data_IF_009532528593
#
_entry.id   IF_009532528593
#
_cell.length_a   1.000
_cell.length_b   1.000
_cell.length_c   1.000
_cell.angle_alpha   90.00
_cell.angle_beta   90.00
_cell.angle_gamma   90.00
#
_symmetry.space_group_name_H-M   'P 1'
#
loop_
_entity.id
_entity.type
_entity.pdbx_description
1 polymer ?
#
# COMPACT_ATOMS: atom_id res chain seq x y z
N UNK A 1 -19.02 -24.96 -7.05
CA UNK A 1 -19.42 -24.28 -7.85
C UNK A 1 -19.23 -23.04 -7.62
N UNK A 2 -18.37 -21.98 -7.95
CA UNK A 2 -17.98 -20.60 -8.05
C UNK A 2 -16.28 -20.21 -8.15
N UNK A 3 -16.07 -20.82 -9.51
CA UNK A 3 -15.05 -20.34 -10.30
C UNK A 3 -14.43 -18.90 -11.48
N UNK A 4 -14.41 -18.12 -11.10
CA UNK A 4 -14.41 -17.16 -11.66
C UNK A 4 -13.51 -15.50 -10.44
N UNK A 5 -13.52 -15.47 -9.55
CA UNK A 5 -13.53 -14.77 -8.54
C UNK A 5 -12.04 -13.99 -7.90
N UNK A 6 -11.05 -14.80 -8.40
CA UNK A 6 -9.54 -14.27 -7.86
C UNK A 6 -9.45 -13.43 -8.92
N UNK A 7 -9.68 -13.29 -10.16
CA UNK A 7 -8.92 -12.19 -10.64
C UNK A 7 -9.60 -10.66 -10.79
N UNK A 8 -11.18 -11.01 -10.21
CA UNK A 8 -12.00 -10.02 -10.42
C UNK A 8 -11.54 -9.16 -8.43
N UNK A 9 -10.69 -9.89 -7.58
CA UNK A 9 -10.54 -9.14 -6.35
C UNK A 9 -9.45 -8.70 -6.89
N UNK A 10 -8.53 -9.51 -7.16
CA UNK A 10 -6.89 -8.84 -7.65
C UNK A 10 -7.02 -7.87 -8.48
N UNK A 11 -7.66 -7.52 -9.36
CA UNK A 11 -7.89 -5.89 -10.62
C UNK A 11 -8.64 -5.21 -10.13
N UNK A 12 -9.43 -5.51 -8.95
CA UNK A 12 -10.20 -4.36 -7.99
C UNK A 12 -9.31 -4.11 -6.97
N UNK A 13 -8.51 -4.58 -6.04
CA UNK A 13 -7.93 -4.90 -5.01
C UNK A 13 -6.38 -3.80 -5.53
N UNK A 14 -5.79 -4.53 -6.92
CA UNK A 14 -4.66 -4.12 -6.78
C UNK A 14 -4.43 -3.12 -7.81
N UNK A 15 -5.58 -2.60 -8.55
CA UNK A 15 -5.54 -1.92 -10.04
C UNK A 15 -6.35 -0.82 -9.48
N UNK A 16 -7.72 -1.21 -9.71
CA UNK A 16 -8.84 -0.05 -9.30
C UNK A 16 -9.21 0.91 -8.31
N UNK A 17 -9.18 0.24 -7.06
CA UNK A 17 -9.13 1.05 -5.66
C UNK A 17 -7.92 1.39 -5.11
N UNK A 18 -6.55 1.66 -5.49
CA UNK A 18 -5.57 2.20 -5.23
C UNK A 18 -5.46 3.44 -6.32
N UNK A 19 -5.50 3.13 -7.39
CA UNK A 19 -5.67 4.02 -8.76
C UNK A 19 -6.59 4.97 -8.54
N UNK A 20 -7.89 4.61 -7.95
CA UNK A 20 -8.96 5.38 -7.69
C UNK A 20 -8.48 6.98 -6.35
N UNK A 21 -7.75 5.74 -5.09
CA UNK A 21 -7.42 6.40 -4.31
C UNK A 21 -6.08 7.70 -4.56
N UNK A 22 -5.21 6.92 -5.66
CA UNK A 22 -4.35 7.79 -6.16
C UNK A 22 -4.85 9.09 -6.63
N UNK A 23 -6.00 9.19 -7.57
CA UNK A 23 -6.95 10.32 -8.14
C UNK A 23 -7.42 11.50 -7.31
N UNK A 24 -7.81 10.54 -6.12
CA UNK A 24 -8.43 11.51 -4.93
C UNK A 24 -7.45 12.37 -3.84
N UNK A 25 -5.79 11.36 -4.04
CA UNK A 25 -4.58 11.80 -3.28
C UNK A 25 -4.38 13.08 -4.49
N UNK A 26 -4.36 12.86 -5.95
CA UNK A 26 -3.76 14.00 -6.68
C UNK A 26 -4.58 15.11 -6.47
N UNK A 27 -6.23 15.15 -6.48
CA UNK A 27 -7.18 16.15 -6.25
C UNK A 27 -6.61 16.89 -5.06
N UNK A 28 -6.96 16.33 -4.03
CA UNK A 28 -6.59 17.18 -3.03
C UNK A 28 -4.84 17.65 -2.70
N UNK A 29 -3.96 16.99 -3.20
CA UNK A 29 -3.03 17.97 -3.36
C UNK A 29 -2.91 18.89 -4.17
N UNK A 30 -3.40 18.87 -5.70
CA UNK A 30 -3.87 19.67 -6.84
C UNK A 30 -4.72 21.06 -5.67
N UNK A 31 -5.51 21.08 -4.95
CA UNK A 31 -6.55 21.69 -4.52
C UNK A 31 -6.00 22.23 -3.58
N UNK A 32 -4.69 22.06 -2.85
CA UNK A 32 -3.43 23.33 -1.78
C UNK A 32 -2.44 23.34 -2.66
N UNK A 33 -2.06 23.50 -3.98
CA UNK A 33 -0.53 23.58 -4.61
C UNK A 33 -1.15 25.70 -4.06
N UNK A 34 -2.19 26.46 -4.31
CA UNK A 34 -1.84 28.02 -4.28
C UNK A 34 -2.60 28.11 -2.89
N UNK A 35 -2.38 27.39 -1.36
CA UNK A 35 -2.68 27.39 -0.42
C UNK A 35 -2.10 26.81 0.87
N UNK A 36 -0.37 26.68 0.07
CA UNK A 36 0.67 25.66 1.31
C UNK A 36 1.08 26.68 2.39
N UNK A 37 0.67 25.85 3.36
CA UNK A 37 0.92 26.83 4.37
C UNK A 37 2.49 27.01 4.44
N UNK A 38 2.83 28.62 5.00
CA UNK A 38 4.09 29.05 5.04
C UNK A 38 5.14 28.32 6.22
N UNK A 39 6.32 27.74 5.75
CA UNK A 39 6.96 26.91 6.68
C UNK A 39 6.82 25.26 6.52
N UNK A 40 5.62 25.44 5.59
CA UNK A 40 5.34 23.55 5.47
C UNK A 40 6.32 22.72 4.22
N UNK A 41 6.72 21.53 4.22
CA UNK A 41 7.50 21.53 3.53
C UNK A 41 7.93 19.59 4.14
N UNK A 42 8.59 19.51 3.36
CA UNK A 42 8.93 17.65 3.40
C UNK A 42 10.49 17.43 3.62
N UNK A 43 11.31 19.16 4.25
CA UNK A 43 12.75 19.03 4.31
C UNK A 43 12.93 18.30 5.35
N UNK A 44 12.15 18.57 6.38
CA UNK A 44 12.67 17.96 8.07
C UNK A 44 10.98 17.77 9.07
N UNK A 45 10.97 17.03 10.19
CA UNK A 45 9.98 16.27 10.58
C UNK A 45 8.86 17.74 11.15
N UNK A 46 9.55 19.12 11.13
CA UNK A 46 8.80 19.72 11.82
C UNK A 46 8.29 20.58 10.74
N UNK A 47 9.08 20.76 9.23
CA UNK A 47 7.98 21.27 8.24
C UNK A 47 6.69 19.73 7.93
N UNK A 48 6.89 18.93 7.90
CA UNK A 48 5.85 18.03 7.79
C UNK A 48 5.09 18.25 8.39
N UNK A 49 5.06 18.48 10.39
CA UNK A 49 3.98 18.41 11.03
C UNK A 49 3.05 19.66 10.65
N UNK A 50 3.86 20.92 10.65
CA UNK A 50 2.95 22.44 9.76
C UNK A 50 2.70 21.96 8.55
N UNK A 51 2.20 20.80 7.34
CA UNK A 51 1.96 20.52 6.54
C UNK A 51 0.42 19.73 6.94
N UNK A 52 0.90 18.74 7.81
CA UNK A 52 -0.61 18.13 8.66
C UNK A 52 -1.16 18.58 9.68
N UNK A 53 -1.09 20.12 10.04
CA UNK A 53 -2.10 21.28 10.84
C UNK A 53 -3.33 21.48 9.43
N UNK A 54 -3.01 21.55 8.04
CA UNK A 54 -4.24 21.32 7.19
C UNK A 54 -4.88 20.59 7.08
N UNK A 55 -5.80 19.82 7.01
CA UNK A 55 -6.97 19.27 7.16
C UNK A 55 -7.01 18.15 5.87
N UNK A 56 -6.70 19.19 4.20
CA UNK A 56 -6.69 18.66 3.51
C UNK A 56 -5.51 17.92 3.12
N UNK A 57 -4.25 18.02 3.49
CA UNK A 57 -2.93 17.61 3.15
C UNK A 57 -3.04 16.86 4.29
N UNK A 58 -3.65 16.75 5.40
CA UNK A 58 -3.78 15.00 6.76
C UNK A 58 -4.15 14.32 6.02
N UNK A 59 -5.45 14.74 5.00
CA UNK A 59 -6.19 13.61 4.70
C UNK A 59 -5.62 12.89 3.35
N UNK A 60 -4.80 13.62 2.55
CA UNK A 60 -4.14 13.43 1.46
C UNK A 60 -2.82 12.46 1.79
N UNK A 61 -2.11 12.38 2.86
CA UNK A 61 -1.08 11.58 3.54
C UNK A 61 -1.92 10.33 4.03
N UNK A 62 -3.09 10.78 4.66
CA UNK A 62 -3.66 9.07 4.96
C UNK A 62 -4.28 8.24 3.70
N UNK A 63 -5.21 9.23 2.75
CA UNK A 63 -5.30 8.44 1.54
C UNK A 63 -3.99 7.82 0.26
N UNK A 64 -2.77 8.51 1.07
CA UNK A 64 -1.45 7.95 0.44
C UNK A 64 -1.14 6.86 1.02
N UNK A 65 -1.27 6.61 2.49
CA UNK A 65 -0.50 5.46 3.28
C UNK A 65 -1.56 4.41 2.38
N UNK A 66 -2.76 4.64 2.72
CA UNK A 66 -3.98 3.62 2.26
C UNK A 66 -3.67 2.84 0.89
N UNK A 67 -3.87 4.27 -0.13
CA UNK A 67 -3.49 3.17 -1.20
C UNK A 67 -2.09 2.63 -1.64
N UNK A 68 -1.28 2.94 -0.74
CA UNK A 68 0.19 1.86 -0.84
C UNK A 68 0.06 0.81 -0.03
N UNK A 69 -0.61 0.40 0.58
CA UNK A 69 -0.92 -0.46 1.50
C UNK A 69 -2.13 -1.53 0.95
N UNK A 70 -2.71 -1.02 0.39
CA UNK A 70 -3.39 -1.82 -0.74
C UNK A 70 -2.74 -2.42 -1.92
N UNK A 71 -2.49 -1.50 -2.44
CA UNK A 71 -1.17 -1.93 -3.51
C UNK A 71 -0.31 -3.41 -3.25
N UNK A 72 0.15 -2.87 -2.18
CA UNK A 72 1.30 -3.99 -1.61
C UNK A 72 0.72 -5.24 -1.01
N UNK A 73 -0.07 -4.69 -0.35
CA UNK A 73 -1.21 -5.99 0.12
C UNK A 73 -1.78 -6.80 -1.05
N UNK A 74 -2.57 -6.16 -2.46
CA UNK A 74 -2.58 -6.92 -3.74
C UNK A 74 -1.36 -7.12 -3.99
N UNK A 75 -0.13 -6.93 -3.77
CA UNK A 75 0.95 -7.61 -4.44
C UNK A 75 1.43 -9.19 -3.76
N UNK A 76 1.09 -9.29 -2.30
CA UNK A 76 1.53 -10.03 -1.41
C UNK A 76 0.27 -11.28 -1.81
N UNK A 77 -0.87 -10.67 -2.26
CA UNK A 77 -1.40 -11.87 -2.64
C UNK A 77 -1.62 -12.70 -3.63
N UNK A 78 -0.87 -11.60 -4.52
CA UNK A 78 -0.44 -12.39 -6.08
C UNK A 78 0.91 -13.11 -5.92
N UNK A 79 1.77 -12.61 -5.41
CA UNK A 79 3.29 -13.02 -4.97
C UNK A 79 2.91 -14.92 -4.16
N UNK A 80 1.99 -14.81 -3.42
CA UNK A 80 2.15 -15.82 -2.66
C UNK A 80 1.46 -17.30 -3.29
N UNK A 81 0.30 -16.50 -4.21
CA UNK A 81 -0.31 -17.99 -5.17
C UNK A 81 1.01 -18.04 -6.11
N UNK A 82 1.54 -17.24 -6.86
CA UNK A 82 2.93 -17.75 -7.38
C UNK A 82 3.63 -18.99 -6.74
N UNK A 83 3.90 -18.71 -5.55
CA UNK A 83 4.91 -19.42 -4.93
C UNK A 83 4.00 -20.19 -3.72
N UNK A 84 2.98 -20.94 -4.14
CA UNK A 84 2.06 -21.92 -3.35
C UNK A 84 1.84 -21.46 -1.83
N UNK A 85 2.32 -20.28 -1.30
CA UNK A 85 2.30 -20.08 0.31
C UNK A 85 0.74 -20.38 0.65
N UNK A 86 0.60 -21.23 1.74
CA UNK A 86 -0.68 -20.90 2.34
C UNK A 86 -1.33 -20.09 3.20
N UNK A 87 -2.29 -19.79 2.15
CA UNK A 87 -3.20 -18.83 2.94
C UNK A 87 -3.29 -18.07 4.46
N UNK A 88 -3.28 -19.18 5.00
CA UNK A 88 -3.32 -19.10 6.79
C UNK A 88 -2.00 -18.24 7.23
N UNK A 89 -1.20 -18.49 6.30
CA UNK A 89 0.65 -17.37 6.87
C UNK A 89 0.40 -16.45 6.29
N UNK A 90 0.14 -15.93 5.33
CA UNK A 90 -0.45 -14.74 4.18
C UNK A 90 -1.47 -13.61 4.90
N UNK A 91 -2.55 -14.18 5.45
CA UNK A 91 -3.15 -13.15 6.16
C UNK A 91 -3.01 -12.48 7.14
N UNK A 92 -2.15 -13.01 7.99
CA UNK A 92 -1.78 -11.84 9.42
C UNK A 92 -1.05 -11.26 8.74
N UNK A 93 0.11 -11.24 7.56
CA UNK A 93 1.19 -10.19 6.89
C UNK A 93 0.14 -9.10 5.81
N UNK A 94 -0.88 -9.84 5.34
CA UNK A 94 -1.94 -8.53 5.02
C UNK A 94 -2.54 -7.64 5.67
N UNK A 95 -3.43 -8.38 6.99
CA UNK A 95 -3.85 -7.41 8.04
C UNK A 95 -2.58 -6.43 8.90
N UNK A 96 -1.09 -7.09 8.51
CA UNK A 96 -0.42 -6.03 9.14
C UNK A 96 0.50 -4.71 8.12
N UNK A 97 0.11 -5.15 6.84
CA UNK A 97 0.50 -4.20 5.38
C UNK A 97 -0.71 -3.44 5.45
N UNK A 98 -2.39 -3.74 5.69
CA UNK A 98 -3.06 -2.87 5.89
C UNK A 98 -2.81 -1.59 6.91
N UNK A 99 -2.71 -2.18 8.25
CA UNK A 99 -2.53 -0.90 9.51
C UNK A 99 -0.74 -0.24 9.60
N UNK A 100 0.53 -1.44 9.25
CA UNK A 100 1.74 -0.68 9.46
C UNK A 100 2.41 -1.30 8.04
N UNK A 101 2.06 -0.45 7.15
CA UNK A 101 2.55 -1.57 5.53
C UNK A 101 4.00 -1.75 5.60
N UNK A 102 5.07 -0.71 5.87
CA UNK A 102 6.27 -1.55 5.91
C UNK A 102 6.21 -2.92 6.92
N UNK A 103 5.79 -3.29 7.65
CA UNK A 103 6.25 -4.26 8.51
C UNK A 103 5.14 -5.48 8.17
N UNK A 104 4.26 -5.07 7.38
CA UNK A 104 3.30 -6.44 7.30
C UNK A 104 4.30 -6.36 5.78
N UNK A 105 4.74 -5.85 4.98
CA UNK A 105 5.70 -6.52 3.79
C UNK A 105 6.89 -7.43 4.26
N UNK A 106 7.68 -6.62 5.74
CA UNK A 106 8.40 -7.60 6.09
C UNK A 106 8.34 -9.14 6.18
N UNK A 107 6.99 -9.23 7.33
CA UNK A 107 6.65 -10.41 7.81
C UNK A 107 6.07 -11.22 6.58
N UNK A 108 5.73 -10.90 5.18
CA UNK A 108 5.60 -11.28 4.16
C UNK A 108 6.46 -11.83 3.60
N UNK A 109 7.97 -11.08 3.51
CA UNK A 109 8.58 -11.31 3.12
C UNK A 109 9.72 -12.57 3.76
N UNK A 110 9.64 -12.73 5.18
CA UNK A 110 9.82 -13.79 6.10
C UNK A 110 9.42 -15.03 5.70
N UNK A 111 8.38 -14.66 6.22
CA UNK A 111 7.11 -15.67 5.62
C UNK A 111 7.57 -16.50 3.98
N UNK A 112 7.50 -15.83 3.20
CA UNK A 112 7.90 -16.38 1.42
C UNK A 112 9.47 -17.17 1.88
N UNK A 113 10.38 -16.28 2.76
CA UNK A 113 11.63 -17.22 2.75
C UNK A 113 11.52 -18.20 2.88
N UNK A 114 10.83 -18.78 4.17
CA UNK A 114 10.56 -20.04 4.87
C UNK A 114 10.04 -20.89 3.93
N UNK A 115 8.85 -20.35 3.61
CA UNK A 115 8.01 -21.61 2.70
C UNK A 115 8.46 -22.08 1.30
N UNK A 116 8.95 -20.92 0.54
CA UNK A 116 9.49 -20.78 -0.96
C UNK A 116 10.90 -20.89 -1.27
N UNK A 117 11.45 -20.02 0.05
CA UNK A 117 13.48 -20.42 -0.19
C UNK A 117 13.62 -19.03 -1.37
N UNK A 118 13.22 -18.49 -1.23
CA UNK A 118 13.37 -17.44 -2.47
C UNK A 118 13.48 -15.77 -1.73
N UNK A 119 14.06 -14.97 -1.84
CA UNK A 119 13.82 -13.33 -1.24
C UNK A 119 14.10 -12.62 -2.30
N UNK A 120 14.22 -13.16 -3.50
CA UNK A 120 13.86 -12.40 -4.73
C UNK A 120 12.79 -11.25 -4.99
N UNK A 121 12.78 -10.38 -4.59
CA UNK A 121 11.24 -9.28 -5.47
C UNK A 121 11.30 -9.13 -6.73
N UNK A 122 12.39 -9.25 -7.63
CA UNK A 122 12.62 -9.52 -8.64
C UNK A 122 12.78 -10.88 -9.52
N UNK A 123 12.43 -11.35 -10.42
CA UNK A 123 13.35 -11.97 -10.93
C UNK A 123 13.92 -11.71 -12.17
N UNK A 124 15.37 -11.30 -11.76
CA UNK A 124 16.10 -11.33 -13.11
C UNK A 124 16.24 -12.07 -14.31
N UNK A 125 15.31 -12.22 -15.09
CA UNK A 125 15.10 -12.74 -16.63
C UNK A 125 16.10 -12.40 -17.07
#
# INVERSE_FOLDING_TARGET
FLPRWKWTLAVISGGVVPFCLALAYAGLVLSQILVWPDGGGFSSVKEVAVLFENPYMLTAGWVHYLAFDLFVGCWEAQDSQKHKIPHILVAPCLLLTFLLGPVGLVCYLIVRFFAAKQLTVFEYS
#
